data_IF_768397631154
#
_entry.id   IF_768397631154
#
_cell.length_a   1.000
_cell.length_b   1.000
_cell.length_c   1.000
_cell.angle_alpha   90.00
_cell.angle_beta   90.00
_cell.angle_gamma   90.00
#
_symmetry.space_group_name_H-M   'P 1'
#
loop_
_entity.id
_entity.type
_entity.pdbx_description
1 polymer ?
#
# COMPACT_ATOMS: atom_id res chain seq x y z
N UNK A 1 -3.60 -4.58 -11.55
CA UNK A 1 -4.55 -3.64 -12.00
C UNK A 1 -5.40 -3.10 -10.79
N UNK A 2 -5.42 -3.73 -9.59
CA UNK A 2 -6.22 -3.14 -8.47
C UNK A 2 -5.74 -2.54 -7.33
N UNK A 3 -4.18 -1.91 -7.35
CA UNK A 3 -4.02 -1.27 -6.10
C UNK A 3 -4.34 0.45 -6.41
N UNK A 4 -4.79 0.70 -7.32
CA UNK A 4 -5.44 2.09 -7.77
C UNK A 4 -6.84 2.58 -6.94
N UNK A 5 -7.22 1.59 -6.36
CA UNK A 5 -9.13 1.52 -5.72
C UNK A 5 -8.99 2.15 -4.19
N UNK A 6 -7.72 1.70 -3.33
CA UNK A 6 -7.24 2.20 -2.04
C UNK A 6 -6.81 3.38 -2.35
N UNK A 7 -6.26 3.95 -3.00
CA UNK A 7 -5.89 5.69 -3.22
C UNK A 7 -7.07 6.25 -2.66
N UNK A 8 -8.39 5.99 -3.77
CA UNK A 8 -9.13 7.07 -3.74
C UNK A 8 -9.94 7.04 -2.03
N UNK A 9 -9.96 6.05 -1.81
CA UNK A 9 -10.54 5.86 0.21
C UNK A 9 -9.88 6.60 0.83
N UNK A 10 -8.29 6.69 0.94
CA UNK A 10 -7.30 7.18 1.42
C UNK A 10 -7.47 9.25 1.10
N UNK A 11 -7.70 9.31 0.08
CA UNK A 11 -8.07 10.97 -0.39
C UNK A 11 -9.03 11.49 -0.05
N UNK A 12 -10.54 10.76 -0.19
CA UNK A 12 -11.54 11.31 0.15
C UNK A 12 -11.79 11.56 1.47
N UNK A 13 -11.10 10.41 2.53
CA UNK A 13 -10.71 10.67 3.86
C UNK A 13 -10.17 11.82 4.65
N UNK A 14 -8.52 11.79 3.73
CA UNK A 14 -7.69 13.33 3.71
C UNK A 14 -8.43 14.57 3.58
N UNK A 15 -9.20 14.70 2.57
CA UNK A 15 -10.38 16.01 2.30
C UNK A 15 -11.01 16.34 3.24
N UNK A 16 -11.65 15.57 3.83
CA UNK A 16 -12.99 15.20 5.01
C UNK A 16 -11.90 15.99 6.22
N UNK A 17 -10.67 15.67 6.31
CA UNK A 17 -10.13 16.24 7.76
C UNK A 17 -9.39 17.48 7.43
N UNK A 18 -8.65 17.94 6.19
CA UNK A 18 -8.60 19.03 6.34
C UNK A 18 -9.27 20.17 5.81
N UNK A 19 -10.60 20.07 5.60
CA UNK A 19 -11.96 20.97 5.63
C UNK A 19 -12.21 20.76 7.44
N UNK A 20 -12.39 19.64 8.15
CA UNK A 20 -12.69 20.06 9.46
C UNK A 20 -11.72 20.51 10.61
N UNK A 21 -10.22 20.59 9.93
CA UNK A 21 -9.51 21.18 10.39
C UNK A 21 -8.76 22.62 10.34
N UNK A 22 -9.94 23.41 11.27
CA UNK A 22 -9.69 25.19 10.98
C UNK A 22 -8.09 25.23 10.80
N UNK A 23 -7.65 26.81 10.54
CA UNK A 23 -6.58 26.72 10.67
C UNK A 23 -5.96 27.12 11.99
N UNK A 24 -5.09 25.82 12.93
CA UNK A 24 -4.55 25.65 14.24
C UNK A 24 -3.57 27.06 13.82
N UNK A 25 -4.17 28.25 14.13
CA UNK A 25 -3.91 29.51 14.29
C UNK A 25 -4.06 29.92 15.72
N UNK A 26 -2.85 30.32 16.76
CA UNK A 26 -3.45 30.49 18.15
C UNK A 26 -4.14 31.96 18.07
N UNK A 27 -4.73 32.47 18.96
CA UNK A 27 -5.68 33.19 19.49
C UNK A 27 -6.69 34.22 18.58
N UNK A 28 -7.39 33.59 17.85
CA UNK A 28 -8.57 34.49 17.05
C UNK A 28 -9.97 34.11 17.89
N UNK A 29 -9.79 34.85 18.62
CA UNK A 29 -11.29 34.78 19.28
C UNK A 29 -12.41 35.63 19.00
N UNK A 30 -12.73 35.21 17.52
CA UNK A 30 -14.23 35.29 16.65
C UNK A 30 -15.03 34.04 16.88
N UNK A 31 -16.14 33.84 16.89
CA UNK A 31 -16.92 33.37 16.45
C UNK A 31 -16.94 32.78 14.90
N UNK A 32 -16.13 32.60 14.23
CA UNK A 32 -16.26 32.38 12.72
C UNK A 32 -17.20 30.87 12.77
N UNK A 33 -18.15 30.70 12.34
CA UNK A 33 -18.45 29.58 12.07
C UNK A 33 -17.84 28.53 11.38
N UNK A 34 -16.96 28.00 11.63
CA UNK A 34 -16.73 26.15 11.21
C UNK A 34 -17.28 26.16 9.70
N UNK A 35 -17.51 26.55 8.63
CA UNK A 35 -18.69 26.09 8.15
C UNK A 35 -17.97 24.79 7.39
N UNK A 36 -18.88 23.62 7.71
CA UNK A 36 -18.46 22.28 7.56
C UNK A 36 -18.33 21.72 6.16
N UNK A 37 -17.42 21.11 6.11
CA UNK A 37 -17.08 20.68 4.96
C UNK A 37 -18.46 20.12 3.73
N UNK A 38 -19.06 20.33 2.94
CA UNK A 38 -19.93 19.58 1.81
C UNK A 38 -19.24 18.31 1.71
N UNK A 39 -19.19 17.34 2.66
CA UNK A 39 -19.39 15.79 1.83
C UNK A 39 -19.50 15.36 0.44
N UNK A 40 -20.22 15.82 0.03
CA UNK A 40 -20.83 15.72 -1.58
C UNK A 40 -19.81 15.80 -2.51
N UNK A 41 -19.38 17.42 -1.86
CA UNK A 41 -18.73 18.20 -2.83
C UNK A 41 -17.24 17.38 -3.06
N UNK A 42 -16.52 17.43 -1.56
CA UNK A 42 -15.33 16.36 -1.55
C UNK A 42 -15.33 15.26 -2.19
N UNK A 43 -16.43 14.12 -2.24
CA UNK A 43 -16.70 12.56 -2.58
C UNK A 43 -16.94 13.71 -4.37
N UNK A 44 -17.18 14.34 -5.04
CA UNK A 44 -17.14 14.45 -6.31
C UNK A 44 -16.43 14.99 -6.83
N UNK A 45 -15.58 15.92 -5.78
CA UNK A 45 -13.88 16.23 -6.25
C UNK A 45 -12.60 15.16 -6.44
N UNK A 46 -13.29 14.23 -5.48
CA UNK A 46 -11.82 13.00 -5.70
C UNK A 46 -12.16 12.25 -6.59
N UNK A 47 -13.78 11.88 -6.70
CA UNK A 47 -13.89 10.89 -7.79
C UNK A 47 -13.47 11.21 -9.09
N UNK A 48 -13.25 13.17 -9.39
CA UNK A 48 -13.07 13.87 -10.80
C UNK A 48 -11.59 13.74 -10.60
N UNK A 49 -10.90 13.51 -10.05
CA UNK A 49 -9.44 13.50 -9.55
C UNK A 49 -8.75 11.83 -9.86
N UNK A 50 -9.49 11.07 -8.99
CA UNK A 50 -9.85 9.10 -9.96
C UNK A 50 -9.42 8.85 -10.93
N UNK A 51 -10.71 10.11 -11.76
CA UNK A 51 -11.07 9.60 -12.74
C UNK A 51 -9.61 9.98 -13.66
N UNK A 52 -9.09 11.02 -13.75
CA UNK A 52 -8.23 11.90 -14.56
C UNK A 52 -6.50 11.02 -14.32
N UNK A 53 -6.60 10.36 -12.89
CA UNK A 53 -5.59 9.14 -13.17
C UNK A 53 -5.48 8.10 -13.46
N UNK A 54 -6.34 7.59 -13.89
CA UNK A 54 -6.76 6.39 -14.86
C UNK A 54 -6.45 6.31 -16.28
N UNK A 55 -5.74 5.28 -16.57
CA UNK A 55 -5.08 5.23 -18.02
C UNK A 55 -6.02 5.57 -19.18
N UNK A 56 -5.83 5.89 -19.77
CA UNK A 56 -6.41 6.67 -21.44
C UNK A 56 -7.89 5.67 -21.38
N UNK A 57 -7.56 4.45 -21.79
CA UNK A 57 -8.69 3.50 -21.97
C UNK A 57 -9.67 2.91 -20.72
N UNK A 58 -9.47 2.99 -19.95
CA UNK A 58 -10.45 3.27 -18.71
C UNK A 58 -11.12 4.35 -18.47
N UNK A 59 -10.37 5.50 -18.95
CA UNK A 59 -10.70 7.18 -17.82
C UNK A 59 -12.27 7.03 -19.45
N UNK A 60 -12.06 6.75 -20.86
CA UNK A 60 -12.67 6.65 -21.62
C UNK A 60 -14.15 6.13 -21.48
N UNK A 61 -13.83 4.69 -20.40
CA UNK A 61 -15.25 3.84 -20.11
C UNK A 61 -15.72 4.35 -18.62
N UNK A 62 -14.88 4.95 -18.23
CA UNK A 62 -15.85 5.90 -16.78
C UNK A 62 -16.19 7.10 -16.78
N UNK A 63 -16.55 7.86 -18.35
CA UNK A 63 -17.35 8.58 -18.51
C UNK A 63 -18.42 9.22 -17.92
N UNK A 64 -19.16 8.62 -17.28
CA UNK A 64 -20.30 8.55 -16.24
C UNK A 64 -20.20 8.13 -15.32
N UNK A 65 -21.18 8.47 -13.87
CA UNK A 65 -21.33 7.63 -12.89
C UNK A 65 -21.33 6.40 -12.66
N UNK A 66 -22.35 6.36 -13.83
CA UNK A 66 -22.62 4.25 -13.72
C UNK A 66 -21.24 3.47 -14.53
N UNK A 67 -20.89 4.25 -15.10
CA UNK A 67 -19.57 3.49 -16.01
C UNK A 67 -18.61 3.33 -15.04
N UNK A 68 -18.51 4.53 -14.09
CA UNK A 68 -17.18 4.63 -12.80
C UNK A 68 -17.77 3.49 -11.73
N UNK A 69 -18.96 3.77 -11.49
CA UNK A 69 -19.35 2.60 -10.65
C UNK A 69 -19.67 1.21 -11.33
N UNK A 70 -19.48 0.48 -12.31
CA UNK A 70 -19.39 -0.61 -13.06
C UNK A 70 -17.89 -0.67 -12.67
N UNK A 71 -16.88 0.10 -13.00
CA UNK A 71 -15.63 -0.30 -12.80
C UNK A 71 -15.08 -0.12 -11.45
N UNK A 72 -15.61 0.21 -10.41
CA UNK A 72 -15.12 0.62 -9.25
C UNK A 72 -15.49 -0.90 -8.16
N UNK A 73 -16.86 -1.39 -8.47
CA UNK A 73 -17.82 -1.51 -7.80
C UNK A 73 -17.42 -3.29 -7.09
N UNK A 74 -16.75 -3.90 -8.36
CA UNK A 74 -15.93 -5.16 -7.67
C UNK A 74 -14.62 -5.11 -6.92
N UNK A 75 -14.45 -3.72 -6.85
CA UNK A 75 -13.15 -4.04 -5.36
C UNK A 75 -13.61 -3.05 -4.33
N UNK A 76 -14.68 -2.30 -4.58
CA UNK A 76 -14.79 -1.59 -3.74
C UNK A 76 -16.03 -3.31 -2.50
N UNK A 77 -16.69 -4.33 -3.36
CA UNK A 77 -17.20 -4.93 -2.77
C UNK A 77 -16.17 -6.09 -1.86
N UNK A 78 -15.12 -6.46 -2.94
CA UNK A 78 -13.78 -6.68 -2.62
C UNK A 78 -13.69 -6.29 -1.16
N UNK A 79 -13.53 -5.23 -1.01
CA UNK A 79 -12.94 -3.97 0.33
C UNK A 79 -13.97 -4.76 1.70
N UNK A 80 -15.07 -4.72 1.60
CA UNK A 80 -16.22 -4.51 2.37
C UNK A 80 -16.89 -6.01 2.65
N UNK A 81 -16.89 -6.42 1.94
CA UNK A 81 -17.82 -7.81 1.87
C UNK A 81 -16.91 -9.52 1.41
N UNK A 82 -16.25 -9.16 0.61
CA UNK A 82 -15.68 -10.21 0.18
C UNK A 82 -14.66 -10.77 0.72
N UNK A 83 -13.48 -9.69 0.67
CA UNK A 83 -12.22 -10.28 1.40
C UNK A 83 -12.31 -11.24 2.74
N UNK A 84 -13.53 -10.64 3.60
CA UNK A 84 -13.25 -11.87 4.70
C UNK A 84 -13.36 -13.17 4.44
N UNK A 85 -14.83 -13.32 3.86
CA UNK A 85 -15.24 -14.87 3.40
C UNK A 85 -14.03 -15.12 2.85
N UNK A 86 -13.50 -14.26 1.67
CA UNK A 86 -12.18 -15.52 1.11
C UNK A 86 -10.69 -15.45 2.19
N UNK A 87 -10.64 -14.62 2.87
CA UNK A 87 -9.85 -15.21 4.20
C UNK A 87 -10.41 -16.21 4.71
N UNK A 88 -11.32 -16.43 5.28
CA UNK A 88 -11.62 -17.48 6.17
C UNK A 88 -12.38 -18.47 5.04
N UNK A 89 -12.51 -18.39 3.77
CA UNK A 89 -12.35 -20.10 3.14
C UNK A 89 -11.02 -20.49 2.62
N UNK A 90 -9.71 -19.66 2.33
CA UNK A 90 -8.37 -20.12 2.34
C UNK A 90 -7.59 -20.26 2.76
N UNK A 91 -8.07 -20.13 4.29
CA UNK A 91 -7.60 -20.23 5.77
C UNK A 91 -5.96 -19.38 5.33
N UNK A 92 -6.51 -18.12 4.69
CA UNK A 92 -4.85 -17.18 4.99
C UNK A 92 -4.37 -17.01 6.28
N UNK A 93 -3.65 -17.83 6.71
CA UNK A 93 -2.86 -18.15 7.96
C UNK A 93 -2.18 -16.76 8.56
N UNK A 94 -2.91 -15.37 8.20
CA UNK A 94 -1.85 -14.72 8.85
C UNK A 94 -1.75 -14.75 10.50
N UNK A 95 -0.36 -15.24 11.10
CA UNK A 95 -0.68 -16.10 12.15
C UNK A 95 -0.49 -15.12 13.86
N UNK A 96 -0.85 -13.96 13.34
CA UNK A 96 -0.82 -12.81 14.16
C UNK A 96 -2.39 -12.54 14.31
N UNK A 97 -3.14 -12.91 13.09
CA UNK A 97 -4.31 -12.43 12.93
C UNK A 97 -5.56 -13.84 13.20
N UNK A 98 -4.98 -14.70 13.85
CA UNK A 98 -5.97 -15.58 13.97
C UNK A 98 -7.08 -15.46 15.06
N UNK A 99 -6.48 -14.19 15.48
CA UNK A 99 -7.79 -13.37 16.15
C UNK A 99 -8.14 -11.63 16.02
N UNK A 100 -7.63 -11.62 14.31
CA UNK A 100 -7.74 -10.45 13.94
C UNK A 100 -9.72 -9.73 12.94
N UNK A 101 -9.74 -11.33 12.74
CA UNK A 101 -11.45 -11.53 12.30
C UNK A 101 -12.36 -12.22 14.19
N UNK A 102 -11.76 -12.19 14.89
CA UNK A 102 -12.25 -12.12 16.46
C UNK A 102 -12.61 -10.58 16.99
N UNK A 103 -13.15 -10.31 17.75
CA UNK A 103 -13.72 -9.37 18.22
C UNK A 103 -14.02 -8.11 16.94
N UNK A 104 -13.56 -7.08 17.15
CA UNK A 104 -13.66 -5.71 16.83
C UNK A 104 -13.79 -5.55 15.05
N UNK A 105 -12.67 -6.34 14.39
CA UNK A 105 -12.89 -6.43 12.85
C UNK A 105 -14.44 -7.00 12.47
N UNK A 106 -14.03 -8.38 12.73
CA UNK A 106 -15.67 -9.28 12.74
C UNK A 106 -16.79 -8.43 13.00
N UNK A 107 -16.54 -7.63 14.07
CA UNK A 107 -17.80 -6.82 14.76
C UNK A 107 -18.61 -5.90 13.45
N UNK A 108 -17.34 -5.14 12.91
CA UNK A 108 -17.34 -4.32 11.62
C UNK A 108 -17.62 -4.73 10.49
N UNK A 109 -17.06 -5.81 10.26
CA UNK A 109 -17.74 -6.44 8.51
C UNK A 109 -18.73 -7.45 9.42
N UNK A 110 -19.21 -7.87 10.06
CA UNK A 110 -20.62 -8.35 10.48
C UNK A 110 -21.55 -7.03 10.45
N UNK A 111 -21.22 -6.22 10.77
CA UNK A 111 -22.30 -5.11 10.60
C UNK A 111 -22.47 -4.54 9.39
N UNK A 112 -21.28 -4.08 8.68
CA UNK A 112 -21.51 -4.03 7.22
C UNK A 112 -22.45 -4.96 6.39
N UNK A 113 -22.16 -6.45 6.45
CA UNK A 113 -23.17 -7.29 6.11
C UNK A 113 -24.53 -7.37 6.18
N UNK A 114 -24.61 -7.02 7.67
CA UNK A 114 -25.97 -7.09 8.09
C UNK A 114 -26.55 -5.60 7.83
N UNK A 115 -26.12 -4.52 7.14
CA UNK A 115 -26.57 -3.35 6.87
C UNK A 115 -26.83 -3.21 5.49
N UNK A 116 -25.86 -4.30 4.57
CA UNK A 116 -26.33 -4.46 3.12
C UNK A 116 -27.82 -5.30 3.21
N UNK A 117 -27.70 -6.60 3.83
CA UNK A 117 -28.47 -7.53 4.04
C UNK A 117 -30.24 -6.94 4.36
N UNK A 118 -29.95 -5.51 5.04
CA UNK A 118 -31.08 -4.99 5.41
C UNK A 118 -31.79 -3.90 5.07
N UNK A 119 -30.53 -3.04 3.86
CA UNK A 119 -30.35 -2.10 3.08
C UNK A 119 -31.80 -1.79 2.55
N UNK A 120 -33.10 -2.88 2.06
CA UNK A 120 -34.19 -2.28 2.33
C UNK A 120 -35.28 -2.23 3.14
N UNK A 121 -34.76 -2.76 4.30
CA UNK A 121 -35.76 -2.48 5.52
C UNK A 121 -35.06 -1.07 6.76
N UNK A 122 -33.62 -0.86 6.49
CA UNK A 122 -32.97 0.30 7.34
C UNK A 122 -32.84 1.55 6.33
N UNK A 123 -33.37 3.31 7.03
CA UNK A 123 -33.07 3.96 6.33
C UNK A 123 -31.11 3.95 6.71
N UNK A 124 -30.31 4.79 5.20
CA UNK A 124 -29.41 4.44 5.48
C UNK A 124 -28.99 5.27 6.48
N UNK A 125 -29.24 6.50 6.91
CA UNK A 125 -28.43 7.10 8.05
C UNK A 125 -28.39 6.44 9.33
N UNK A 126 -29.61 5.74 9.65
CA UNK A 126 -29.08 4.36 10.81
C UNK A 126 -28.24 3.78 11.00
N UNK A 127 -27.91 3.02 9.34
CA UNK A 127 -26.69 2.48 8.89
C UNK A 127 -25.59 3.08 9.33
N UNK A 128 -25.58 3.98 8.93
CA UNK A 128 -23.88 5.25 9.11
C UNK A 128 -24.07 5.30 10.80
N UNK A 129 -25.28 5.53 11.55
CA UNK A 129 -24.72 5.57 12.94
C UNK A 129 -24.27 4.31 13.91
N UNK A 130 -25.13 3.36 13.09
CA UNK A 130 -24.39 1.79 13.67
C UNK A 130 -23.07 1.94 13.35
N UNK A 131 -22.37 2.05 12.03
CA UNK A 131 -21.36 1.85 11.89
C UNK A 131 -20.47 2.65 12.96
N UNK A 132 -21.05 4.01 12.80
CA UNK A 132 -19.95 5.22 14.09
C UNK A 132 -20.02 4.70 14.85
N UNK A 133 -21.25 4.03 15.41
CA UNK A 133 -20.89 3.22 17.49
C UNK A 133 -20.22 2.38 17.38
N UNK A 134 -19.88 1.14 16.13
CA UNK A 134 -19.31 0.38 16.31
C UNK A 134 -17.65 0.88 16.13
N UNK A 135 -17.05 1.75 15.04
CA UNK A 135 -16.15 2.61 15.56
C UNK A 135 -15.78 3.58 16.94
N UNK A 136 -16.39 3.50 17.28
CA UNK A 136 -16.60 4.40 18.94
C UNK A 136 -16.30 3.34 19.64
N UNK A 137 -16.78 1.78 20.07
CA UNK A 137 -16.76 0.51 20.68
C UNK A 137 -15.12 0.12 20.08
N UNK A 138 -14.35 0.58 19.54
CA UNK A 138 -13.04 -0.15 19.34
C UNK A 138 -11.74 0.79 20.20
N UNK A 139 -11.65 0.22 20.72
CA UNK A 139 -11.11 0.54 22.40
C UNK A 139 -9.32 1.30 21.35
N UNK A 140 -9.41 2.50 21.45
CA UNK A 140 -7.60 3.14 20.59
C UNK A 140 -6.72 2.35 21.98
N UNK A 141 -7.00 2.42 23.54
CA UNK A 141 -5.95 1.63 24.21
C UNK A 141 -5.76 0.35 23.91
N UNK A 142 -6.51 -0.48 23.88
CA UNK A 142 -5.75 -1.83 23.31
C UNK A 142 -5.19 -1.64 22.21
N UNK A 143 -3.71 -2.09 22.19
CA UNK A 143 -2.52 -1.97 21.28
C UNK A 143 -2.95 -2.60 20.08
N UNK A 144 -3.25 -3.94 20.20
CA UNK A 144 -3.45 -5.21 19.62
C UNK A 144 -4.80 -4.46 18.54
N UNK A 145 -5.92 -3.97 18.97
CA UNK A 145 -6.30 -3.39 17.85
C UNK A 145 -6.28 -2.65 16.93
N UNK A 146 -5.78 -1.63 17.38
CA UNK A 146 -4.80 0.01 16.64
C UNK A 146 -4.01 -0.95 15.58
N UNK A 147 -2.84 -1.50 16.31
CA UNK A 147 -2.13 -2.13 15.18
C UNK A 147 -2.10 -2.71 14.17
N UNK A 148 -3.14 -3.52 14.14
CA UNK A 148 -3.16 -4.27 13.08
C UNK A 148 -4.08 -4.48 12.43
N UNK A 149 -5.64 -4.06 12.68
CA UNK A 149 -7.08 -4.06 12.39
C UNK A 149 -7.09 -2.89 11.59
N UNK A 150 -6.97 -1.58 11.96
CA UNK A 150 -7.24 -0.91 11.74
C UNK A 150 -7.14 -0.42 10.15
N UNK A 151 -6.53 -0.55 9.75
CA UNK A 151 -6.10 -0.50 8.41
C UNK A 151 -7.11 -1.11 7.06
N UNK A 152 -7.90 -2.16 7.56
CA UNK A 152 -8.86 -2.83 7.00
C UNK A 152 -10.03 -2.29 6.89
N UNK A 153 -10.04 -1.72 8.63
CA UNK A 153 -11.43 -1.42 9.02
C UNK A 153 -11.64 0.07 8.10
N UNK A 154 -10.52 0.45 7.78
CA UNK A 154 -11.02 1.77 7.56
C UNK A 154 -11.05 1.49 6.16
N UNK A 155 -10.27 0.94 5.26
CA UNK A 155 -10.65 0.61 3.95
C UNK A 155 -12.51 -0.10 3.21
N UNK A 156 -12.54 -0.92 4.71
CA UNK A 156 -14.18 -1.30 4.29
C UNK A 156 -15.34 -0.30 4.79
N UNK A 157 -14.55 0.53 6.00
CA UNK A 157 -15.47 1.58 6.17
C UNK A 157 -16.09 2.04 4.66
N UNK A 158 -14.56 3.34 4.38
CA UNK A 158 -14.68 4.43 3.12
C UNK A 158 -14.82 3.18 1.96
N UNK A 159 -14.95 2.28 1.78
CA UNK A 159 -15.33 1.61 0.28
C UNK A 159 -16.48 1.27 0.35
N UNK A 160 -17.45 0.93 1.76
CA UNK A 160 -18.92 0.88 1.57
C UNK A 160 -19.55 2.07 1.17
N UNK A 161 -18.95 3.50 2.07
CA UNK A 161 -19.64 4.59 1.95
C UNK A 161 -19.41 5.79 0.46
N UNK A 162 -18.76 5.07 0.07
CA UNK A 162 -18.23 5.36 -1.65
C UNK A 162 -19.35 4.51 -2.46
N UNK A 163 -19.23 3.30 -2.13
CA UNK A 163 -20.52 2.17 -2.95
C UNK A 163 -21.66 3.11 -3.00
N UNK A 164 -21.92 3.40 -1.55
CA UNK A 164 -22.95 3.92 -1.73
C UNK A 164 -23.26 5.25 -2.32
N UNK A 165 -22.10 6.12 -1.99
CA UNK A 165 -22.38 7.38 -3.00
C UNK A 165 -22.32 7.56 -4.33
N UNK A 166 -21.73 6.32 -5.07
CA UNK A 166 -21.58 5.92 -6.60
C UNK A 166 -23.31 5.41 -7.10
N UNK A 167 -24.34 4.77 -6.05
CA UNK A 167 -25.30 3.82 -6.24
C UNK A 167 -26.20 4.61 -6.39
N UNK A 168 -26.53 5.43 -5.11
CA UNK A 168 -27.65 6.10 -4.77
C UNK A 168 -27.51 7.25 -4.96
N UNK A 169 -26.11 8.00 -5.03
CA UNK A 169 -25.78 9.71 -5.40
C UNK A 169 -25.45 10.28 -4.23
N UNK A 170 -25.63 11.65 -3.96
CA UNK A 170 -25.02 12.42 -3.16
C UNK A 170 -25.85 12.21 -1.82
N UNK A 171 -25.62 12.46 -0.46
CA UNK A 171 -25.52 11.92 0.90
C UNK A 171 -26.60 13.48 1.06
N UNK A 172 -27.53 13.28 2.13
CA UNK A 172 -28.43 14.32 2.42
C UNK A 172 -27.16 14.62 3.66
N UNK A 173 -27.92 16.20 4.07
CA UNK A 173 -27.12 16.92 5.54
C UNK A 173 -27.24 16.28 6.57
N UNK A 174 -27.60 15.50 6.74
CA UNK A 174 -27.83 14.38 7.97
C UNK A 174 -27.22 13.30 7.51
N UNK A 175 -27.02 12.60 6.77
CA UNK A 175 -26.07 11.45 6.52
C UNK A 175 -25.25 11.95 6.31
N UNK A 176 -24.43 12.97 5.94
CA UNK A 176 -23.20 13.82 5.37
C UNK A 176 -22.47 14.20 7.03
N UNK A 177 -23.39 14.88 7.92
CA UNK A 177 -22.84 15.09 9.12
C UNK A 177 -22.18 13.93 10.00
N UNK A 178 -23.11 12.15 9.71
CA UNK A 178 -22.38 11.22 10.25
C UNK A 178 -21.42 10.94 9.28
N UNK A 179 -21.42 10.67 8.09
CA UNK A 179 -19.92 10.73 7.48
C UNK A 179 -19.16 11.42 7.58
N UNK A 180 -19.08 12.61 8.15
CA UNK A 180 -17.69 13.58 8.34
C UNK A 180 -17.21 13.12 9.89
N UNK A 181 -18.66 12.53 11.00
CA UNK A 181 -17.87 11.82 12.11
C UNK A 181 -16.89 10.93 12.19
N UNK A 182 -18.37 9.63 11.18
CA UNK A 182 -16.72 8.61 10.65
C UNK A 182 -15.64 8.72 10.17
N UNK A 183 -15.59 9.73 9.39
CA UNK A 183 -13.76 9.74 8.51
C UNK A 183 -13.18 10.19 9.14
N UNK A 184 -13.47 11.43 10.83
CA UNK A 184 -13.05 12.22 11.81
C UNK A 184 -12.48 10.65 12.91
N UNK A 185 -13.47 10.04 13.10
CA UNK A 185 -13.17 8.95 14.29
C UNK A 185 -11.87 8.01 13.77
N UNK A 186 -12.07 7.55 12.41
CA UNK A 186 -11.14 6.65 11.94
C UNK A 186 -9.84 7.39 11.61
N UNK A 187 -10.06 8.83 11.35
CA UNK A 187 -8.46 9.37 11.08
C UNK A 187 -7.44 9.41 12.85
N UNK A 188 -8.90 10.15 13.68
CA UNK A 188 -8.38 9.85 15.27
C UNK A 188 -7.73 8.21 15.28
N UNK A 189 -7.57 7.46 14.60
CA UNK A 189 -7.25 6.08 14.78
C UNK A 189 -5.86 5.90 14.03
N UNK A 190 -6.10 6.34 12.93
CA UNK A 190 -4.85 6.67 12.00
C UNK A 190 -3.77 7.59 12.92
N UNK A 191 -4.07 8.62 13.23
CA UNK A 191 -3.02 9.32 13.87
C UNK A 191 -2.30 8.61 14.91
N UNK A 192 -3.04 7.80 16.17
CA UNK A 192 -3.04 6.67 17.11
C UNK A 192 -2.18 6.02 16.47
N UNK A 193 -2.41 4.90 15.99
CA UNK A 193 -1.75 4.31 15.66
C UNK A 193 -0.42 4.66 14.59
N UNK A 194 0.19 5.85 13.93
CA UNK A 194 1.44 6.26 13.72
C UNK A 194 1.74 6.56 14.45
N UNK A 195 1.70 7.26 15.67
CA UNK A 195 2.49 7.44 16.85
C UNK A 195 2.37 6.69 17.92
N UNK A 196 2.02 5.73 17.31
CA UNK A 196 2.39 4.36 18.57
C UNK A 196 3.43 3.85 17.88
N UNK A 197 3.53 3.70 16.83
CA UNK A 197 3.95 2.65 15.61
C UNK A 197 5.77 3.17 15.70
N UNK A 198 5.69 5.03 15.49
CA UNK A 198 6.80 5.56 15.37
C UNK A 198 8.40 4.83 14.35
N UNK A 199 8.47 4.11 14.12
CA UNK A 199 9.00 3.22 12.60
C UNK A 199 8.14 2.98 11.45
N UNK A 200 8.50 3.83 10.50
CA UNK A 200 8.30 3.22 9.15
C UNK A 200 9.22 2.08 8.25
N UNK A 201 8.20 1.44 7.81
CA UNK A 201 8.58 0.52 7.09
C UNK A 201 8.18 0.86 5.92
N UNK A 202 9.21 1.45 4.85
CA UNK A 202 8.50 1.31 3.43
C UNK A 202 9.06 -0.05 3.07
N UNK A 203 7.61 -1.04 2.40
CA UNK A 203 7.91 -1.77 1.82
C UNK A 203 8.26 -1.17 -0.03
N UNK A 204 9.71 -1.38 -0.37
CA UNK A 204 9.60 -0.57 -1.58
C UNK A 204 9.65 -2.29 -2.79
N UNK A 205 8.52 -1.98 -2.82
CA UNK A 205 8.64 -2.75 -4.57
C UNK A 205 9.23 -2.54 -5.55
N UNK A 206 10.53 -3.21 -5.52
CA UNK A 206 11.81 -2.51 -6.44
C UNK A 206 10.96 -1.89 -7.80
N UNK A 207 12.03 -0.87 -8.41
CA UNK A 207 10.94 0.33 -9.34
C UNK A 207 10.37 0.73 -9.41
N UNK A 208 9.22 0.89 -7.77
CA UNK A 208 8.19 1.62 -7.77
C UNK A 208 8.41 3.20 -6.68
N UNK A 209 9.78 3.45 -6.85
CA UNK A 209 9.93 5.18 -6.73
C UNK A 209 10.97 5.22 -5.58
N UNK A 210 11.49 4.35 -4.64
CA UNK A 210 12.00 4.04 -3.79
C UNK A 210 13.46 4.53 -2.95
N UNK A 211 13.58 5.19 -4.55
CA UNK A 211 15.29 6.14 -4.03
C UNK A 211 14.22 7.50 -3.86
N UNK A 212 13.15 8.13 -4.33
CA UNK A 212 12.75 9.16 -4.06
C UNK A 212 12.16 9.05 -2.81
N UNK A 213 11.47 8.17 -2.54
CA UNK A 213 10.90 8.10 -1.61
C UNK A 213 11.63 7.96 -0.28
N UNK A 214 12.81 7.24 -0.35
CA UNK A 214 14.16 7.15 0.75
C UNK A 214 14.89 8.98 0.92
N UNK A 215 15.02 9.49 0.06
CA UNK A 215 15.24 10.95 -0.02
C UNK A 215 14.16 12.10 0.77
N UNK A 216 13.08 11.38 0.25
CA UNK A 216 11.68 11.89 1.16
C UNK A 216 11.58 11.89 2.61
N UNK A 217 11.95 10.36 3.33
CA UNK A 217 12.47 10.35 4.71
C UNK A 217 13.50 11.45 5.52
N UNK A 218 14.30 11.61 4.57
CA UNK A 218 15.35 12.60 5.05
C UNK A 218 14.94 13.79 5.03
N UNK A 219 14.04 14.43 4.01
CA UNK A 219 13.78 15.76 3.77
C UNK A 219 12.70 15.83 4.87
N UNK A 220 11.85 14.81 5.13
CA UNK A 220 11.09 15.23 6.45
C UNK A 220 11.49 14.77 8.38
N UNK A 221 12.98 14.70 8.09
CA UNK A 221 13.37 14.16 8.93
C UNK A 221 13.54 12.73 10.09
N UNK A 222 13.58 12.03 8.61
CA UNK A 222 13.47 10.68 9.49
C UNK A 222 14.97 10.04 9.64
N UNK A 223 15.52 8.86 10.72
CA UNK A 223 16.60 8.13 10.63
C UNK A 223 16.78 7.14 10.30
N UNK A 224 17.97 6.96 9.92
CA UNK A 224 18.11 5.10 9.09
C UNK A 224 19.51 5.28 8.72
N UNK A 225 20.05 3.90 8.35
CA UNK A 225 21.33 3.71 8.38
C UNK A 225 22.10 4.56 7.44
N UNK A 226 21.61 4.74 5.89
CA UNK A 226 22.37 5.37 5.53
C UNK A 226 21.22 6.07 4.11
N UNK A 227 21.04 7.34 3.59
CA UNK A 227 19.75 7.85 2.18
C UNK A 227 20.77 7.60 1.49
N UNK A 228 21.76 7.30 1.31
CA UNK A 228 22.52 7.34 -0.55
C UNK A 228 21.20 6.78 -1.38
N UNK A 229 21.57 6.91 -2.79
CA UNK A 229 20.65 6.42 -3.46
C UNK A 229 21.37 5.38 -3.90
N UNK A 230 22.13 4.73 -3.46
CA UNK A 230 22.80 3.15 -3.54
C UNK A 230 22.28 2.29 -2.72
N UNK A 231 22.13 2.92 -1.24
CA UNK A 231 21.24 2.05 -0.45
C UNK A 231 20.16 1.96 -0.18
N UNK A 232 19.15 3.34 -0.59
CA UNK A 232 18.15 3.16 -0.50
C UNK A 232 17.04 3.58 0.87
N UNK A 233 17.69 3.17 1.90
CA UNK A 233 17.52 3.58 3.35
C UNK A 233 17.19 1.52 3.51
N UNK A 234 18.24 0.92 3.47
CA UNK A 234 17.99 -0.56 3.59
C UNK A 234 19.04 -0.46 4.77
N UNK A 235 18.65 -1.49 5.82
CA UNK A 235 19.61 -1.60 6.74
C UNK A 235 20.20 -2.93 6.43
N UNK A 236 21.37 -2.48 6.53
CA UNK A 236 23.05 -3.96 6.38
C UNK A 236 22.32 -5.54 6.50
N UNK A 237 22.21 -5.02 8.30
CA UNK A 237 21.56 -6.47 8.81
C UNK A 237 20.87 -7.19 7.70
N UNK A 238 18.97 -6.32 7.80
CA UNK A 238 18.12 -7.46 7.10
C UNK A 238 18.58 -8.17 5.93
N UNK A 239 19.53 -7.61 5.06
CA UNK A 239 19.72 -8.45 3.74
C UNK A 239 18.75 -8.04 3.16
N UNK A 240 17.32 -6.89 2.71
CA UNK A 240 16.39 -7.19 2.22
C UNK A 240 16.45 -6.60 0.90
N UNK A 241 17.87 -6.25 0.22
CA UNK A 241 18.41 -5.93 -0.94
C UNK A 241 17.73 -6.98 -1.95
N UNK A 242 16.96 -6.16 -3.31
CA UNK A 242 16.24 -7.32 -4.07
C UNK A 242 17.33 -8.04 -4.95
N UNK A 243 16.56 -9.07 -5.09
CA UNK A 243 17.23 -10.59 -5.73
C UNK A 243 16.29 -10.53 -7.24
N UNK A 244 16.64 -9.95 -7.82
CA UNK A 244 16.13 -10.21 -9.25
C UNK A 244 16.54 -11.09 -10.57
N UNK A 245 17.90 -11.15 -10.42
CA UNK A 245 18.16 -12.42 -11.62
C UNK A 245 18.45 -13.64 -11.30
N UNK A 246 18.70 -14.58 -11.70
CA UNK A 246 19.74 -15.93 -11.26
C UNK A 246 20.90 -16.00 -11.90
N UNK A 247 21.42 -16.38 -10.39
CA UNK A 247 22.97 -16.47 -10.40
C UNK A 247 23.24 -17.53 -11.57
N UNK A 248 24.47 -17.52 -12.07
CA UNK A 248 25.03 -18.32 -13.45
C UNK A 248 24.53 -18.59 -14.57
N UNK A 249 23.43 -17.55 -14.55
CA UNK A 249 22.50 -17.85 -15.97
C UNK A 249 23.19 -17.74 -17.42
N UNK A 250 24.47 -16.81 -17.20
CA UNK A 250 25.21 -16.16 -18.10
C UNK A 250 26.59 -17.56 -18.35
N UNK A 251 26.50 -18.47 -18.00
CA UNK A 251 27.37 -19.53 -17.86
C UNK A 251 28.53 -19.27 -17.98
N UNK A 252 29.40 -19.84 -18.95
CA UNK A 252 30.84 -19.14 -18.89
C UNK A 252 31.05 -17.69 -18.13
N UNK A 253 30.72 -16.74 -18.70
CA UNK A 253 30.74 -15.90 -18.22
C UNK A 253 30.67 -14.99 -16.75
N UNK A 254 29.48 -15.83 -16.38
CA UNK A 254 29.19 -15.88 -14.90
C UNK A 254 30.51 -17.03 -14.26
N UNK A 255 30.97 -17.56 -14.90
CA UNK A 255 31.85 -18.42 -14.11
C UNK A 255 33.34 -18.00 -13.87
N UNK A 256 33.70 -17.05 -14.92
CA UNK A 256 34.46 -16.15 -15.19
C UNK A 256 35.04 -15.01 -14.60
N UNK A 257 33.82 -14.47 -13.95
CA UNK A 257 33.47 -12.74 -13.45
C UNK A 257 32.40 -13.03 -12.19
N UNK A 258 32.44 -14.17 -11.73
CA UNK A 258 30.95 -14.00 -11.27
C UNK A 258 30.03 -13.32 -11.32
N UNK A 259 28.62 -12.84 -10.29
CA UNK A 259 27.84 -12.58 -10.73
C UNK A 259 27.60 -10.88 -10.12
N UNK A 260 26.62 -10.26 -10.59
CA UNK A 260 26.50 -8.77 -10.10
C UNK A 260 25.58 -9.13 -8.51
N UNK A 261 25.64 -8.39 -7.88
CA UNK A 261 25.13 -7.95 -6.27
C UNK A 261 23.79 -8.70 -6.94
N UNK A 262 22.81 -8.16 -7.64
CA UNK A 262 21.05 -8.87 -7.60
C UNK A 262 21.09 -10.10 -8.18
N UNK A 263 22.10 -10.54 -8.69
CA UNK A 263 21.92 -11.87 -8.69
C UNK A 263 21.89 -13.38 -7.91
N UNK A 264 20.71 -13.03 -7.38
CA UNK A 264 20.32 -13.75 -5.75
C UNK A 264 19.26 -14.44 -5.62
N UNK A 265 18.28 -14.19 -7.38
CA UNK A 265 17.34 -15.13 -7.10
C UNK A 265 17.57 -16.63 -6.71
N UNK A 266 16.30 -16.98 -5.61
CA UNK A 266 16.60 -18.51 -5.38
C UNK A 266 17.16 -18.65 -4.07
N UNK A 267 18.38 -17.67 -3.72
CA UNK A 267 18.63 -17.75 -2.08
C UNK A 267 18.11 -17.49 -1.50
N UNK A 268 18.21 -18.99 -0.23
CA UNK A 268 17.16 -18.72 1.09
C UNK A 268 17.24 -17.37 1.63
N UNK A 269 16.14 -16.99 2.90
CA UNK A 269 16.02 -15.81 3.18
C UNK A 269 16.79 -16.09 4.72
N UNK A 270 17.29 -14.92 5.51
CA UNK A 270 17.33 -15.20 6.61
C UNK A 270 16.45 -15.13 7.78
N UNK A 271 15.90 -16.29 8.73
CA UNK A 271 14.94 -16.06 9.16
C UNK A 271 15.40 -15.08 10.19
N UNK A 272 16.18 -14.64 10.86
CA UNK A 272 17.62 -14.01 12.35
C UNK A 272 16.04 -12.69 12.44
N UNK A 273 15.51 -12.40 11.07
CA UNK A 273 15.00 -11.10 11.46
C UNK A 273 14.17 -11.06 11.28
N UNK A 274 12.84 -11.52 11.99
CA UNK A 274 11.25 -11.27 12.31
C UNK A 274 11.15 -9.84 12.62
N UNK A 275 9.93 -9.26 12.89
CA UNK A 275 9.31 -8.16 12.89
C UNK A 275 9.83 -7.98 14.42
N UNK A 276 10.15 -8.28 15.39
CA UNK A 276 10.45 -7.89 17.18
C UNK A 276 11.69 -7.83 17.10
N UNK A 277 12.49 -8.21 16.24
CA UNK A 277 14.25 -8.59 16.22
C UNK A 277 14.36 -7.20 14.98
N UNK A 278 13.51 -6.79 14.19
CA UNK A 278 14.20 -5.32 13.63
C UNK A 278 13.54 -4.33 14.23
N UNK A 279 12.64 -4.53 15.12
CA UNK A 279 12.19 -3.11 16.16
C UNK A 279 13.16 -3.17 17.06
N UNK A 280 13.60 -4.24 17.73
CA UNK A 280 14.68 -4.19 18.44
C UNK A 280 16.22 -3.54 18.07
N UNK A 281 16.43 -3.72 16.17
CA UNK A 281 17.78 -3.48 16.36
C UNK A 281 17.31 -1.77 15.85
N UNK A 282 16.36 -1.22 15.23
CA UNK A 282 15.93 -0.03 14.92
C UNK A 282 15.92 1.42 16.04
N UNK A 283 15.10 0.36 17.11
CA UNK A 283 15.38 1.42 18.26
C UNK A 283 16.26 1.40 19.30
N UNK A 284 17.57 0.61 19.28
CA UNK A 284 18.59 0.49 19.99
C UNK A 284 19.09 1.63 18.93
N UNK A 285 19.22 1.43 17.48
CA UNK A 285 20.11 2.17 16.73
C UNK A 285 19.64 3.92 16.15
N UNK A 286 18.27 4.20 17.09
CA UNK A 286 17.69 5.24 16.84
C UNK A 286 16.95 5.65 15.77
N UNK A 287 16.71 4.42 14.71
CA UNK A 287 16.25 4.35 13.56
C UNK A 287 14.86 4.17 13.86
N UNK A 288 14.32 5.16 13.00
CA UNK A 288 12.83 5.57 12.97
C UNK A 288 12.20 5.27 11.32
N UNK A 289 13.22 5.20 10.57
CA UNK A 289 12.65 4.66 9.03
C UNK A 289 13.46 3.61 8.19
N UNK A 290 12.93 2.45 7.47
CA UNK A 290 14.20 1.65 6.49
C UNK A 290 12.92 1.34 5.27
N UNK A 291 13.98 1.28 4.54
CA UNK A 291 13.57 -0.07 3.68
C UNK A 291 13.12 -1.16 3.30
N UNK A 292 12.28 -1.80 2.95
CA UNK A 292 12.45 -3.45 2.72
C UNK A 292 12.14 -3.79 1.32
N UNK A 293 13.12 -4.04 0.01
CA UNK A 293 13.62 -4.28 -1.18
C UNK A 293 13.00 -5.85 -1.57
N UNK A 294 12.91 -6.58 -1.09
CA UNK A 294 13.15 -8.18 -1.18
C UNK A 294 11.59 -8.66 -1.10
N UNK A 295 11.14 -8.99 0.38
CA UNK A 295 9.77 -9.62 0.03
C UNK A 295 9.49 -9.49 1.53
N UNK A 296 7.82 -9.25 1.72
CA UNK A 296 7.07 -9.27 2.94
C UNK A 296 7.59 -10.20 4.21
N UNK A 297 7.40 -10.55 5.44
CA UNK A 297 7.45 -11.04 6.86
C UNK A 297 7.14 -12.25 6.75
N UNK A 298 7.74 -13.35 7.43
CA UNK A 298 7.35 -14.60 7.77
C UNK A 298 7.30 -15.31 6.01
N UNK A 299 8.35 -15.10 5.45
CA UNK A 299 8.37 -14.88 4.15
C UNK A 299 8.47 -17.22 3.97
N UNK A 300 9.08 -17.88 4.98
CA UNK A 300 9.42 -19.36 4.79
C UNK A 300 9.15 -20.33 5.56
N UNK A 301 7.57 -19.53 6.16
CA UNK A 301 6.68 -20.82 6.82
C UNK A 301 5.16 -21.41 5.67
N UNK A 302 4.63 -20.20 5.11
CA UNK A 302 3.79 -20.10 3.61
C UNK A 302 3.62 -18.84 3.53
N UNK A 303 3.63 -18.90 2.08
CA UNK A 303 2.95 -17.47 1.63
C UNK A 303 1.70 -17.41 1.73
N UNK A 304 0.68 -17.93 2.32
CA UNK A 304 -0.96 -18.02 3.35
C UNK A 304 -0.09 -16.80 4.44
N UNK A 305 0.84 -16.85 5.03
CA UNK A 305 0.83 -16.37 6.72
C UNK A 305 2.21 -15.53 6.77
N UNK A 306 2.25 -14.30 5.13
CA UNK A 306 2.99 -13.41 4.93
C UNK A 306 2.27 -12.07 5.57
N UNK A 307 2.90 -11.80 6.17
CA UNK A 307 2.56 -10.21 6.86
C UNK A 307 3.48 -8.46 6.69
N UNK A 308 2.58 -7.58 6.55
CA UNK A 308 3.55 -6.08 7.02
C UNK A 308 3.84 -6.79 8.69
N UNK A 309 4.93 -5.92 9.42
CA UNK A 309 5.13 -5.85 10.52
C UNK A 309 4.20 -4.83 11.60
N UNK A 310 2.90 -4.78 12.05
CA UNK A 310 1.82 -4.44 12.79
C UNK A 310 2.88 -3.08 13.58
N UNK A 311 3.82 -3.48 14.29
CA UNK A 311 4.55 -2.61 15.30
C UNK A 311 5.41 -1.51 14.07
N UNK A 312 5.31 -1.65 13.15
CA UNK A 312 5.89 -0.55 12.53
C UNK A 312 4.69 0.45 11.18
N UNK A 313 4.55 1.76 10.92
CA UNK A 313 3.62 2.23 10.30
C UNK A 313 4.31 1.82 8.60
N UNK A 314 3.27 0.87 8.20
CA UNK A 314 3.67 0.22 6.83
C UNK A 314 2.88 0.72 5.65
N UNK A 315 4.64 1.30 4.91
CA UNK A 315 3.86 1.97 3.33
C UNK A 315 4.69 1.17 2.08
N UNK A 316 3.70 1.28 1.07
CA UNK A 316 3.91 0.62 -0.15
C UNK A 316 3.81 1.69 -0.81
N UNK A 317 5.02 1.60 -2.23
CA UNK A 317 4.01 2.61 -3.65
C UNK A 317 4.30 1.52 -4.45
N UNK A 318 3.45 1.68 -4.91
CA UNK A 318 2.91 0.85 -6.67
C UNK A 318 2.88 1.32 -7.78
N UNK A 319 3.83 1.35 -8.77
CA UNK A 319 3.93 1.20 -10.00
C UNK A 319 2.77 0.75 -11.10
N UNK A 320 2.74 0.97 -12.29
CA UNK A 320 1.64 0.33 -13.26
C UNK A 320 3.12 -0.31 -13.79
N UNK A 321 2.38 -1.75 -13.69
CA UNK A 321 2.94 -2.81 -13.92
C UNK A 321 4.41 -2.56 -15.34
N UNK A 322 3.81 -2.31 -16.38
CA UNK A 322 4.65 -2.30 -17.73
C UNK A 322 5.68 -1.40 -17.63
N UNK A 323 5.46 -0.30 -16.90
CA UNK A 323 6.15 0.56 -16.80
C UNK A 323 7.39 0.58 -15.41
N UNK A 324 7.25 0.01 -14.62
CA UNK A 324 7.75 -1.07 -13.54
C UNK A 324 8.26 -2.20 -14.48
N UNK A 325 8.11 -2.97 -15.26
CA UNK A 325 9.07 -4.03 -16.20
C UNK A 325 10.36 -3.60 -16.83
N UNK A 326 9.71 -2.71 -17.43
CA UNK A 326 10.59 -1.74 -18.39
C UNK A 326 12.00 -1.18 -17.75
N UNK A 327 11.21 -0.44 -16.48
CA UNK A 327 12.14 0.35 -15.38
C UNK A 327 13.32 -1.23 -15.21
N UNK A 328 12.99 -1.86 -14.56
CA UNK A 328 13.56 -3.22 -14.14
C UNK A 328 14.61 -3.92 -15.52
N UNK A 329 14.36 -4.14 -16.64
CA UNK A 329 15.05 -4.41 -17.10
C UNK A 329 15.89 -3.27 -18.05
N UNK A 330 16.23 -1.71 -18.24
CA UNK A 330 16.54 -0.86 -18.23
C UNK A 330 17.96 -1.06 -17.11
N UNK A 331 17.67 -1.11 -16.05
CA UNK A 331 18.71 -1.19 -14.84
C UNK A 331 19.16 -2.46 -14.52
N UNK A 332 18.73 -3.96 -15.04
CA UNK A 332 19.64 -5.24 -15.31
C UNK A 332 20.35 -5.16 -16.44
N UNK A 333 20.23 -4.54 -17.20
CA UNK A 333 21.18 -4.29 -18.63
C UNK A 333 22.14 -3.20 -18.16
N UNK A 334 21.39 -1.73 -17.31
CA UNK A 334 22.90 -1.13 -17.39
C UNK A 334 23.82 -1.73 -16.31
N UNK A 335 23.53 -2.88 -14.96
CA UNK A 335 24.07 -3.93 -14.35
C UNK A 335 25.19 -4.44 -14.75
N UNK A 336 24.66 -4.87 -15.69
CA UNK A 336 25.28 -6.87 -16.33
C UNK A 336 26.15 -6.09 -17.61
N UNK A 337 26.14 -4.84 -18.23
CA UNK A 337 26.60 -3.78 -18.89
C UNK A 337 28.03 -3.25 -18.51
N UNK A 338 27.61 -2.42 -17.31
CA UNK A 338 28.95 -2.34 -16.03
C UNK A 338 30.11 -3.19 -15.78
N UNK A 339 29.08 -4.53 -15.53
CA UNK A 339 29.73 -5.35 -14.49
C UNK A 339 30.51 -6.05 -15.81
N UNK A 340 30.18 -6.62 -16.92
CA UNK A 340 30.56 -7.68 -18.12
C UNK A 340 31.12 -6.84 -18.98
N UNK A 341 30.83 -5.27 -18.97
CA UNK A 341 31.57 -4.54 -20.28
C UNK A 341 31.02 -5.13 -21.77
N UNK A 342 31.26 -4.90 -23.05
CA UNK A 342 30.83 -5.82 -24.08
C UNK A 342 30.50 -6.58 -24.26
N UNK A 343 31.48 -7.77 -23.68
CA UNK A 343 31.24 -9.17 -23.54
C UNK A 343 29.48 -9.95 -23.12
N UNK A 344 29.12 -8.78 -22.40
CA UNK A 344 27.46 -8.73 -21.95
C UNK A 344 26.81 -9.26 -22.93
N UNK A 345 26.64 -9.15 -24.22
CA UNK A 345 25.87 -8.68 -25.46
C UNK A 345 26.29 -10.29 -26.30
N UNK A 346 27.60 -10.96 -26.17
CA UNK A 346 27.78 -12.16 -26.71
C UNK A 346 26.53 -12.58 -26.42
N UNK A 347 26.76 -12.91 -25.23
CA UNK A 347 25.90 -14.44 -24.18
C UNK A 347 24.35 -14.26 -24.02
N UNK A 348 23.95 -12.66 -24.08
CA UNK A 348 22.29 -11.95 -23.72
C UNK A 348 22.18 -11.17 -25.18
N UNK A 349 20.83 -11.65 -25.71
CA UNK A 349 19.92 -11.05 -26.57
C UNK A 349 18.94 -10.23 -26.01
N UNK A 350 18.83 -8.72 -25.46
CA UNK A 350 17.53 -7.99 -24.74
C UNK A 350 16.92 -8.43 -25.79
N UNK A 351 16.35 -8.90 -26.91
CA UNK A 351 15.05 -8.95 -27.76
C UNK A 351 14.88 -9.96 -26.88
N UNK A 352 14.99 -11.40 -26.64
CA UNK A 352 14.63 -13.04 -26.16
C UNK A 352 13.83 -12.65 -25.15
N UNK A 353 12.44 -12.80 -25.09
CA UNK A 353 12.12 -13.26 -24.00
C UNK A 353 12.12 -14.48 -23.40
N UNK A 354 12.43 -15.52 -23.84
CA UNK A 354 13.45 -16.65 -23.08
C UNK A 354 14.19 -16.43 -22.34
N UNK A 355 15.15 -15.51 -22.61
CA UNK A 355 16.82 -15.56 -22.02
C UNK A 355 16.31 -14.40 -20.85
N UNK A 356 15.23 -13.61 -21.36
CA UNK A 356 14.76 -12.92 -19.73
C UNK A 356 14.16 -13.82 -18.84
N UNK A 357 12.89 -14.52 -19.29
CA UNK A 357 12.48 -15.46 -18.26
C UNK A 357 13.44 -16.32 -17.30
N UNK A 358 14.49 -16.57 -18.24
CA UNK A 358 16.11 -17.31 -17.28
C UNK A 358 16.48 -16.70 -16.26
N UNK A 359 16.84 -16.04 -17.13
CA UNK A 359 17.73 -14.52 -16.41
C UNK A 359 17.26 -14.06 -15.20
N UNK A 360 15.61 -13.48 -14.83
CA UNK A 360 14.90 -12.40 -14.50
C UNK A 360 13.49 -12.79 -14.30
N UNK A 361 13.19 -14.57 -14.05
CA UNK A 361 12.02 -15.00 -13.33
C UNK A 361 10.65 -14.00 -12.85
N UNK A 362 11.51 -13.26 -11.59
CA UNK A 362 10.35 -12.57 -10.72
C UNK A 362 10.33 -11.06 -11.47
N UNK A 363 11.23 -10.84 -12.26
CA UNK A 363 10.56 -8.89 -12.83
C UNK A 363 9.57 -9.75 -14.04
N UNK A 364 9.74 -10.81 -14.63
CA UNK A 364 8.66 -10.63 -15.78
C UNK A 364 7.16 -11.52 -15.31
N UNK A 365 7.45 -12.53 -14.22
CA UNK A 365 6.95 -13.27 -13.55
C UNK A 365 5.81 -12.38 -12.55
N UNK A 366 4.73 -11.46 -12.21
CA UNK A 366 4.10 -11.13 -10.98
C UNK A 366 4.98 -10.92 -10.02
N UNK A 367 5.84 -9.61 -10.30
CA UNK A 367 6.82 -9.33 -9.30
C UNK A 367 6.41 -8.81 -7.94
N UNK A 368 5.02 -8.29 -8.24
CA UNK A 368 4.40 -7.47 -7.08
C UNK A 368 3.92 -8.36 -6.18
N UNK A 369 3.03 -9.16 -6.88
CA UNK A 369 2.32 -10.37 -6.14
C UNK A 369 3.38 -11.49 -5.61
N UNK A 370 4.33 -11.73 -6.13
CA UNK A 370 5.59 -12.24 -5.78
C UNK A 370 6.05 -11.74 -4.22
N UNK A 371 6.82 -11.11 -4.21
CA UNK A 371 7.04 -9.43 -3.25
C UNK A 371 5.99 -9.52 -2.16
N UNK A 372 4.84 -9.68 -2.29
CA UNK A 372 4.08 -9.57 -1.23
C UNK A 372 3.95 -10.71 -0.80
N UNK A 373 3.72 -12.19 -1.25
CA UNK A 373 3.33 -13.19 -0.96
C UNK A 373 4.88 -13.30 0.01
N UNK A 374 6.30 -13.27 0.11
CA UNK A 374 7.02 -13.72 0.93
C UNK A 374 7.99 -14.25 -0.46
N UNK A 375 8.27 -14.98 0.20
CA UNK A 375 10.12 -15.59 -0.02
C UNK A 375 9.35 -16.89 -0.99
N UNK A 376 8.91 -17.71 -0.21
CA UNK A 376 7.81 -19.15 -1.37
C UNK A 376 7.88 -18.85 -2.37
N UNK A 377 6.45 -17.43 -2.39
CA UNK A 377 5.96 -17.27 -3.52
C UNK A 377 6.96 -16.32 -4.61
N UNK A 378 8.14 -15.31 -4.03
CA UNK A 378 9.06 -14.78 -4.67
C UNK A 378 9.72 -16.19 -5.66
N UNK A 379 9.93 -17.52 -5.09
CA UNK A 379 11.27 -18.52 -5.64
C UNK A 379 10.29 -19.01 -6.33
N UNK A 380 8.85 -19.37 -6.59
CA UNK A 380 7.74 -20.00 -7.47
C UNK A 380 8.47 -20.30 -8.60
N UNK A 381 8.21 -21.50 -9.65
CA UNK A 381 8.57 -21.21 -11.04
C UNK A 381 7.41 -20.45 -11.74
N UNK A 382 8.44 -20.06 -12.58
CA UNK A 382 8.12 -19.17 -13.88
C UNK A 382 6.61 -19.03 -14.51
N UNK A 383 5.56 -18.87 -14.13
CA UNK A 383 4.22 -18.79 -14.94
C UNK A 383 3.14 -19.37 -14.01
N UNK A 384 3.90 -20.00 -12.45
CA UNK A 384 2.68 -20.56 -11.84
C UNK A 384 1.96 -19.69 -10.51
N UNK A 385 1.80 -18.57 -10.73
CA UNK A 385 1.74 -17.52 -9.78
C UNK A 385 0.16 -17.55 -10.42
N UNK A 386 -1.10 -17.65 -9.73
CA UNK A 386 -2.73 -17.56 -10.04
C UNK A 386 -3.27 -16.81 -9.35
N UNK A 387 -4.79 -16.92 -9.64
CA UNK A 387 -5.33 -16.32 -8.63
C UNK A 387 -5.43 -16.30 -7.89
N UNK A 388 -4.95 -17.25 -6.96
CA UNK A 388 -4.93 -17.91 -5.35
C UNK A 388 -4.03 -17.01 -4.85
N UNK A 389 -2.87 -16.50 -5.45
CA UNK A 389 -1.76 -15.59 -4.97
C UNK A 389 -2.40 -14.24 -5.33
N UNK A 390 -2.94 -13.82 -6.24
CA UNK A 390 -3.37 -12.42 -6.47
C UNK A 390 -4.45 -12.36 -5.49
N UNK A 391 -5.31 -13.47 -4.88
CA UNK A 391 -5.94 -12.75 -4.37
C UNK A 391 -5.31 -12.62 -2.63
N UNK A 392 -4.58 -13.61 -2.25
CA UNK A 392 -3.72 -13.65 -0.88
C UNK A 392 -2.81 -12.04 -1.28
N UNK A 393 -2.12 -11.34 -2.13
CA UNK A 393 -1.31 -10.25 -2.43
C UNK A 393 -2.01 -9.40 -1.98
N UNK A 394 -3.73 -9.11 -2.86
CA UNK A 394 -4.51 -8.06 -2.25
C UNK A 394 -4.76 -8.03 -1.01
N UNK A 395 -5.10 -9.18 -0.15
CA UNK A 395 -5.23 -9.13 1.34
C UNK A 395 -4.04 -8.89 2.30
N UNK A 396 -3.09 -9.21 2.06
CA UNK A 396 -1.29 -8.62 2.51
C UNK A 396 -1.90 -6.92 1.99
N UNK A 397 -1.75 -6.62 0.90
CA UNK A 397 -2.29 -5.44 0.53
C UNK A 397 -2.95 -4.31 1.46
N UNK A 398 -3.67 -4.86 1.94
CA UNK A 398 -5.13 -4.34 2.65
C UNK A 398 -4.30 -3.94 4.15
N UNK A 399 -3.38 -4.76 4.56
CA UNK A 399 -2.61 -4.40 5.84
C UNK A 399 -2.04 -3.51 5.78
N UNK A 400 -1.60 -2.54 5.10
CA UNK A 400 -0.75 -1.42 4.75
C UNK A 400 -1.54 -0.24 5.16
N UNK A 401 -1.08 0.62 6.06
CA UNK A 401 -0.97 1.75 6.57
C UNK A 401 -1.33 2.97 5.33
N UNK A 402 -0.35 2.96 4.84
CA UNK A 402 -0.32 4.32 3.53
C UNK A 402 -0.21 3.20 1.90
N UNK A 403 -1.01 3.68 1.19
CA UNK A 403 -0.87 3.07 -0.33
C UNK A 403 -0.81 4.24 -1.37
N UNK A 404 0.39 4.01 -1.53
CA UNK A 404 0.94 5.09 -2.65
C UNK A 404 0.96 5.01 -4.22
N UNK A 405 0.67 5.57 -4.98
CA UNK A 405 0.47 5.23 -6.57
C UNK A 405 1.61 5.96 -7.25
N UNK A 406 2.57 5.44 -7.96
CA UNK A 406 3.71 5.98 -8.85
C UNK A 406 3.24 6.39 -10.18
N UNK A 407 1.90 7.08 -10.45
CA UNK A 407 1.85 7.58 -11.61
C UNK A 407 2.32 9.15 -11.44
N UNK A 408 2.45 9.93 -13.18
CA UNK A 408 2.23 11.18 -13.18
C UNK A 408 1.14 12.17 -12.68
N UNK A 409 -0.05 11.28 -12.89
CA UNK A 409 -1.40 12.28 -12.63
C UNK A 409 -1.84 12.06 -10.86
N UNK A 410 -1.40 11.09 -10.26
CA UNK A 410 -1.07 11.34 -9.19
C UNK A 410 -1.37 12.60 -7.86
N UNK A 411 -0.35 13.60 -8.07
CA UNK A 411 0.74 14.30 -7.38
C UNK A 411 -0.26 14.77 -6.84
N UNK A 412 -1.70 15.37 -6.99
CA UNK A 412 -2.69 16.10 -5.86
C UNK A 412 -3.35 14.79 -4.92
N UNK A 413 -3.58 13.30 -5.14
CA UNK A 413 -4.14 12.56 -4.39
C UNK A 413 -2.88 12.00 -3.31
N UNK A 414 -1.35 12.64 -4.29
CA UNK A 414 -0.55 11.55 -3.58
C UNK A 414 0.43 12.80 -2.63
N UNK A 415 -0.02 14.33 -2.39
CA UNK A 415 -0.60 15.09 -1.66
C UNK A 415 -0.60 15.12 -0.09
N UNK A 416 -2.07 14.73 0.01
CA UNK A 416 -2.89 14.47 0.73
C UNK A 416 -2.72 13.19 2.27
N UNK A 417 -2.33 12.36 1.14
CA UNK A 417 -1.80 11.53 1.92
C UNK A 417 -0.11 10.97 2.76
N UNK A 418 0.33 12.42 1.86
CA UNK A 418 1.81 12.29 2.86
C UNK A 418 1.72 13.27 3.67
N UNK A 419 0.74 14.49 3.49
CA UNK A 419 0.54 14.98 5.12
C UNK A 419 -0.48 14.28 5.82
N UNK A 420 -1.45 13.52 5.68
CA UNK A 420 -2.16 12.95 6.66
C UNK A 420 -1.87 11.96 6.75
N UNK A 421 -1.11 10.95 5.75
CA UNK A 421 -0.77 9.39 6.21
C UNK A 421 0.41 9.39 7.30
N UNK A 422 1.37 10.60 6.56
CA UNK A 422 2.51 10.04 6.82
C UNK A 422 2.95 11.40 8.39
N UNK A 423 2.03 11.79 8.30
CA UNK A 423 2.57 13.57 8.52
C UNK A 423 3.72 14.04 8.27
N UNK A 424 3.70 13.98 6.44
CA UNK A 424 5.45 14.53 6.15
C UNK A 424 4.99 15.76 5.45
N UNK A 425 5.85 16.83 5.98
CA UNK A 425 5.47 18.52 5.13
C UNK A 425 5.74 18.25 2.87
N UNK A 426 7.22 17.02 3.47
CA UNK A 426 7.56 17.51 2.01
C UNK A 426 7.60 16.14 0.77
N UNK A 427 6.86 15.84 -0.15
CA UNK A 427 6.16 15.05 -0.97
C UNK A 427 7.15 15.20 -2.30
N UNK A 428 6.85 13.77 -3.18
CA UNK A 428 7.56 13.84 -4.27
C UNK A 428 7.45 15.08 -5.42
N UNK A 429 6.75 15.90 -5.30
CA UNK A 429 6.79 17.17 -5.94
C UNK A 429 8.18 17.93 -5.33
N UNK A 430 8.66 17.82 -4.22
CA UNK A 430 10.18 18.82 -3.97
C UNK A 430 11.29 17.96 -3.82
N UNK A 431 11.02 16.90 -4.61
CA UNK A 431 12.66 16.11 -5.16
C UNK A 431 12.58 16.36 -6.64
N UNK A 432 11.47 16.45 -7.81
CA UNK A 432 11.78 16.65 -8.75
C UNK A 432 12.15 18.16 -8.84
N UNK A 433 11.43 18.55 -8.28
CA UNK A 433 12.45 20.21 -8.54
C UNK A 433 14.09 20.37 -8.61
N UNK A 434 14.69 19.76 -9.65
CA UNK A 434 15.57 20.87 -9.64
C UNK A 434 15.86 22.11 -9.85
N UNK A 435 16.88 22.42 -8.89
CA UNK A 435 17.20 24.16 -9.27
C UNK A 435 17.25 24.49 -10.52
N UNK A 436 16.18 24.79 -11.42
CA UNK A 436 16.52 25.52 -12.56
C UNK A 436 17.58 26.58 -12.61
#
# INVERSE_FOLDING_TARGET
>A
MTCFYSVLGLTIFSALLVSAQGPDSGDISSSDYIIEPDVNALFAKKLTLYRSTLPEGLRQQATTQDALMQLLHPTLQFLYADSYTQILQHQFIVPELGSLFDGEVASLLSNITYIQEHSHELPFKLSLRLLLATLEIFDPTRYTSILTAYPISRRAVTAFLLDHYLHVGNFTADEGEVVVKICKRLFQMHKLAALTKRIVEFFHVSKSGGTSFCQLGKLNGCKTENFTTTQNCLITYFRDAPRWTMPGVLGELSVRQGDPWCARYGRQYSLRWHCRARRQLLTRMRFNFYSNELVMHDHNRSWTGVHPCREFLNVVIFREPEARVVSHLQNILKLYVWYYNATFWEYFDPASPQQWARLAPPVFDNYVVRSLLGGQAYNMPYGTVNATHLLAAKIVTMQFEVLLSLTPQSSELTQDIFGLGLGWQYDLRHLHARPT
#
